data_IF_941421224651
#
_entry.id   IF_941421224651
#
_cell.length_a   1.000
_cell.length_b   1.000
_cell.length_c   1.000
_cell.angle_alpha   90.00
_cell.angle_beta   90.00
_cell.angle_gamma   90.00
#
_symmetry.space_group_name_H-M   'P 1'
#
loop_
_entity.id
_entity.type
_entity.pdbx_description
1 polymer ?
#
# COMPACT_ATOMS: atom_id res chain seq x y z
N UNK A 1 15.89 -21.67 13.96
CA UNK A 1 14.74 -20.56 13.87
C UNK A 1 14.24 -20.09 12.98
N UNK A 2 12.73 -20.29 12.69
CA UNK A 2 12.16 -19.87 11.85
C UNK A 2 12.04 -18.27 10.91
N UNK A 3 13.18 -17.72 11.11
CA UNK A 3 13.13 -16.29 10.61
C UNK A 3 12.66 -16.43 9.36
N UNK A 4 12.68 -17.15 8.34
CA UNK A 4 12.64 -17.25 6.60
C UNK A 4 11.46 -16.91 6.18
N UNK A 5 10.51 -18.21 7.22
CA UNK A 5 8.91 -17.67 6.38
C UNK A 5 8.40 -16.83 7.01
N UNK A 6 8.54 -16.36 8.38
CA UNK A 6 7.73 -15.49 9.30
C UNK A 6 7.97 -13.73 8.01
N UNK A 7 9.07 -13.33 7.49
CA UNK A 7 9.94 -12.53 6.66
C UNK A 7 8.48 -12.30 5.68
N UNK A 8 8.32 -13.41 4.66
CA UNK A 8 7.78 -13.20 3.44
C UNK A 8 6.28 -13.01 3.62
N UNK A 9 5.81 -13.73 5.00
CA UNK A 9 4.37 -13.90 5.05
C UNK A 9 3.72 -12.36 5.85
N UNK A 10 4.97 -11.73 6.98
CA UNK A 10 4.55 -10.56 7.10
C UNK A 10 4.88 -9.21 6.40
N UNK A 11 5.42 -9.41 5.04
CA UNK A 11 5.73 -8.49 4.16
C UNK A 11 4.52 -8.05 3.43
N UNK A 12 4.17 -9.66 3.07
CA UNK A 12 2.92 -10.18 2.45
C UNK A 12 1.48 -9.19 3.00
N UNK A 13 1.46 -9.31 4.21
CA UNK A 13 0.60 -8.92 5.11
C UNK A 13 0.63 -7.68 5.23
N UNK A 14 1.80 -6.82 5.26
CA UNK A 14 1.83 -5.18 5.23
C UNK A 14 1.57 -4.76 3.73
N UNK A 15 1.82 -5.12 2.69
CA UNK A 15 1.19 -4.95 1.48
C UNK A 15 -0.50 -4.72 1.47
N UNK A 16 -0.99 -6.27 1.96
CA UNK A 16 -2.04 -6.22 2.04
C UNK A 16 -3.11 -5.08 2.66
N UNK A 17 -2.73 -4.24 4.10
CA UNK A 17 -2.89 -3.87 4.76
C UNK A 17 -2.80 -2.14 4.37
N UNK A 18 -1.54 -2.24 2.97
CA UNK A 18 -1.35 -0.76 2.69
C UNK A 18 -2.42 -0.83 1.84
N UNK A 19 -2.98 -1.67 1.19
CA UNK A 19 -3.99 -1.74 0.49
C UNK A 19 -5.05 -1.33 0.60
N UNK A 20 -5.52 -1.98 1.75
CA UNK A 20 -6.92 -1.48 2.52
C UNK A 20 -7.04 -0.46 3.02
N UNK A 21 -6.10 0.21 3.38
CA UNK A 21 -5.61 1.85 4.34
C UNK A 21 -6.35 2.83 2.65
N UNK A 22 -5.52 2.35 1.62
CA UNK A 22 -5.40 3.54 0.45
C UNK A 22 -6.81 3.35 -0.46
N UNK A 23 -7.49 2.41 0.15
CA UNK A 23 -9.05 2.07 0.16
C UNK A 23 -9.79 3.19 0.71
N UNK A 24 -9.67 2.59 2.18
CA UNK A 24 -9.94 3.46 2.78
C UNK A 24 -10.33 4.85 2.53
N UNK A 25 -9.18 5.40 2.59
CA UNK A 25 -8.99 6.59 2.87
C UNK A 25 -9.36 7.51 0.89
N UNK A 26 -9.35 6.83 0.55
CA UNK A 26 -10.23 7.41 -1.15
C UNK A 26 -11.69 7.33 -0.66
N UNK A 27 -12.32 6.09 -0.19
CA UNK A 27 -13.75 6.30 0.11
C UNK A 27 -13.93 7.66 1.20
N UNK A 28 -12.65 8.02 2.23
CA UNK A 28 -12.56 9.60 2.53
C UNK A 28 -12.79 10.47 1.84
N UNK A 29 -11.75 10.82 1.20
CA UNK A 29 -11.46 11.68 -0.10
C UNK A 29 -12.96 12.15 -0.49
N UNK A 30 -13.65 10.92 -1.15
CA UNK A 30 -15.09 10.94 -2.30
C UNK A 30 -16.04 11.33 -0.94
N UNK A 31 -16.14 10.82 0.47
CA UNK A 31 -17.13 11.48 1.31
C UNK A 31 -16.96 12.98 1.50
N UNK A 32 -15.61 13.73 1.66
CA UNK A 32 -15.04 15.08 2.10
C UNK A 32 -15.76 15.84 0.60
N UNK A 33 -15.46 15.32 -0.32
CA UNK A 33 -16.14 15.51 -1.87
C UNK A 33 -17.37 16.31 -1.97
N UNK A 34 -18.31 15.04 -1.54
CA UNK A 34 -19.42 14.93 -1.52
C UNK A 34 -20.50 16.14 -0.42
N UNK A 35 -19.32 15.93 0.59
CA UNK A 35 -19.70 17.02 1.75
C UNK A 35 -19.36 18.49 1.54
N UNK A 36 -19.10 18.86 0.31
CA UNK A 36 -19.26 20.35 0.01
C UNK A 36 -17.37 21.04 -0.19
N UNK A 37 -16.25 19.99 0.44
CA UNK A 37 -15.23 20.49 0.08
C UNK A 37 -14.25 19.74 -0.42
N UNK A 38 -14.17 20.28 -1.87
CA UNK A 38 -13.33 20.04 -3.16
C UNK A 38 -11.74 20.17 -2.86
N UNK A 39 -11.59 21.48 -2.64
CA UNK A 39 -9.91 21.65 -2.13
C UNK A 39 -9.92 20.38 -1.23
N UNK A 40 -10.54 20.23 0.01
CA UNK A 40 -9.75 19.09 1.11
C UNK A 40 -9.88 17.32 0.84
N UNK A 41 -10.60 17.54 -0.45
CA UNK A 41 -10.50 16.32 -1.13
C UNK A 41 -9.68 15.77 -1.87
N UNK A 42 -8.84 17.48 -2.96
CA UNK A 42 -8.17 17.04 -3.90
C UNK A 42 -6.33 16.84 -2.77
N UNK A 43 -6.62 17.70 -1.77
CA UNK A 43 -5.49 17.55 -0.78
C UNK A 43 -5.35 16.13 -0.60
N UNK A 44 -6.51 15.22 -0.20
CA UNK A 44 -6.24 13.71 0.37
C UNK A 44 -5.89 13.27 -0.76
N UNK A 45 -6.39 13.54 -2.14
CA UNK A 45 -6.02 12.97 -3.48
C UNK A 45 -4.66 12.98 -3.49
N UNK A 46 -4.27 13.70 -3.51
CA UNK A 46 -2.60 13.90 -3.49
C UNK A 46 -1.88 13.28 -2.82
N UNK A 47 -2.46 13.11 -1.59
CA UNK A 47 -1.45 12.57 -0.38
C UNK A 47 -1.76 11.22 -0.52
N UNK A 48 -2.66 10.44 -1.45
CA UNK A 48 -3.40 9.28 -1.59
C UNK A 48 -2.08 8.67 -2.54
N UNK A 49 -2.08 10.00 -3.47
CA UNK A 49 -0.91 9.21 -4.49
C UNK A 49 0.55 8.99 -3.76
N UNK A 50 0.84 9.43 -3.20
CA UNK A 50 1.93 9.42 -2.60
C UNK A 50 2.28 7.88 -2.08
N UNK A 51 0.95 7.76 -1.52
CA UNK A 51 0.90 6.42 -0.52
C UNK A 51 1.00 5.41 -1.56
N UNK A 52 0.13 5.51 -2.86
CA UNK A 52 -0.19 4.62 -3.55
C UNK A 52 1.54 4.12 -4.52
N UNK A 53 2.11 5.42 -4.84
CA UNK A 53 3.64 5.04 -5.42
C UNK A 53 4.38 4.02 -4.05
N UNK A 54 3.92 4.62 -2.86
CA UNK A 54 5.01 4.05 -1.72
C UNK A 54 4.67 2.24 -1.91
N UNK A 55 3.19 2.38 -1.97
CA UNK A 55 2.95 0.64 -1.99
C UNK A 55 3.56 -0.48 -3.45
N UNK A 56 3.32 0.37 -4.02
CA UNK A 56 3.48 -0.04 -5.64
C UNK A 56 5.67 -0.33 -5.28
N UNK A 57 6.21 0.55 -4.96
CA UNK A 57 7.88 0.24 -4.59
C UNK A 57 7.81 -0.80 -3.40
N UNK A 58 7.08 -1.01 -2.97
CA UNK A 58 6.80 -1.50 -1.74
C UNK A 58 6.68 -3.13 -2.18
N UNK A 59 5.59 -3.17 -2.60
CA UNK A 59 5.55 -4.45 -3.62
C UNK A 59 6.49 -5.06 -4.65
N UNK A 60 7.20 -4.35 -5.58
CA UNK A 60 8.41 -4.49 -5.89
C UNK A 60 9.39 -5.42 -5.15
N UNK A 61 9.57 -4.85 -4.24
CA UNK A 61 10.49 -5.35 -3.11
C UNK A 61 10.67 -7.06 -2.33
N UNK A 62 8.93 -6.57 -1.63
CA UNK A 62 8.25 -8.01 -1.34
C UNK A 62 8.25 -8.82 -2.94
N UNK A 63 8.26 -8.68 -4.02
CA UNK A 63 7.92 -9.53 -5.16
C UNK A 63 9.91 -9.88 -5.70
N UNK A 64 10.62 -8.69 -5.20
CA UNK A 64 12.21 -9.63 -5.13
C UNK A 64 12.88 -10.37 -4.42
N UNK A 65 12.00 -10.55 -3.27
CA UNK A 65 12.62 -11.01 -2.00
C UNK A 65 11.69 -12.47 -1.78
N UNK A 66 10.54 -12.37 -2.71
CA UNK A 66 9.83 -13.89 -2.90
C UNK A 66 9.95 -14.75 -4.11
N UNK A 67 10.86 -13.91 -4.74
CA UNK A 67 11.30 -14.78 -6.45
C UNK A 67 12.21 -15.91 -5.50
N UNK A 68 12.30 -17.23 -5.84
CA UNK A 68 13.43 -18.10 -5.58
C UNK A 68 14.24 -18.11 -5.91
N UNK A 69 15.28 -18.00 -5.21
CA UNK A 69 16.89 -18.21 -5.80
C UNK A 69 17.09 -19.49 -6.60
N UNK A 70 17.69 -19.16 -7.96
CA UNK A 70 17.90 -20.15 -8.49
C UNK A 70 19.47 -20.31 -8.14
N UNK A 71 20.01 -21.60 -7.54
CA UNK A 71 21.43 -22.05 -7.04
C UNK A 71 21.98 -21.94 -8.55
N UNK A 72 23.21 -21.00 -8.58
CA UNK A 72 24.51 -21.30 -9.50
C UNK A 72 24.78 -22.88 -9.40
#
# INVERSE_FOLDING_TARGET
MHRSEVTPTLLNAILGNQAAITAALQDVAIWIENSGSPEAASSVRERLQVIADSQGLIGACVGALMQPRIPE
#
